data_IF_483924822158
#
_entry.id   IF_483924822158
#
_cell.length_a   1.000
_cell.length_b   1.000
_cell.length_c   1.000
_cell.angle_alpha   90.00
_cell.angle_beta   90.00
_cell.angle_gamma   90.00
#
_symmetry.space_group_name_H-M   'P 1'
#
loop_
_entity.id
_entity.type
_entity.pdbx_description
1 polymer ?
#
# COMPACT_ATOMS: atom_id res chain seq x y z
N UNK A 1 -23.27 -47.71 4.96
CA UNK A 1 -21.71 -47.54 5.52
C UNK A 1 -21.69 -45.57 5.61
N UNK A 2 -21.51 -45.25 6.45
CA UNK A 2 -22.26 -43.82 6.57
C UNK A 2 -20.80 -42.74 6.69
N UNK A 3 -21.04 -42.24 5.59
CA UNK A 3 -19.58 -40.97 5.60
C UNK A 3 -20.08 -40.14 6.75
N UNK A 4 -19.08 -40.28 7.95
CA UNK A 4 -18.79 -38.93 8.69
C UNK A 4 -18.14 -38.09 8.68
N UNK A 5 -18.66 -36.70 7.76
CA UNK A 5 -18.16 -35.53 7.69
C UNK A 5 -17.76 -34.78 9.20
N UNK A 6 -16.09 -34.97 8.92
CA UNK A 6 -15.74 -34.11 10.55
C UNK A 6 -15.92 -32.56 9.80
N UNK A 7 -17.29 -32.30 10.80
CA UNK A 7 -17.22 -30.62 10.68
C UNK A 7 -16.43 -29.92 11.61
N UNK A 8 -14.91 -30.57 12.27
CA UNK A 8 -14.43 -29.72 13.04
C UNK A 8 -12.93 -28.89 12.12
N UNK A 9 -13.04 -29.11 11.08
CA UNK A 9 -12.01 -28.21 10.47
C UNK A 9 -12.19 -26.73 9.37
N UNK A 10 -13.35 -26.49 9.30
CA UNK A 10 -13.92 -25.15 8.72
C UNK A 10 -13.85 -24.18 9.64
N UNK A 11 -14.12 -24.13 10.70
CA UNK A 11 -14.43 -23.07 11.26
C UNK A 11 -12.88 -22.43 11.88
N UNK A 12 -11.70 -23.56 12.30
CA UNK A 12 -9.84 -23.40 12.59
C UNK A 12 -9.60 -22.91 11.00
N UNK A 13 -9.88 -23.37 9.76
CA UNK A 13 -9.13 -22.41 8.48
C UNK A 13 -9.88 -21.34 8.34
N UNK A 14 -11.21 -21.04 8.62
CA UNK A 14 -11.69 -19.47 8.14
C UNK A 14 -11.20 -18.17 9.18
N UNK A 15 -10.74 -18.62 10.30
CA UNK A 15 -9.88 -17.37 10.87
C UNK A 15 -8.48 -17.79 10.73
N UNK A 16 -7.97 -18.54 10.57
CA UNK A 16 -6.33 -18.81 9.94
C UNK A 16 -6.39 -18.15 8.55
N UNK A 17 -7.09 -17.98 8.04
CA UNK A 17 -7.42 -17.51 6.13
C UNK A 17 -7.86 -15.74 6.45
N UNK A 18 -8.88 -15.46 7.42
CA UNK A 18 -9.00 -13.63 7.65
C UNK A 18 -7.88 -13.08 8.11
N UNK A 19 -7.00 -13.79 8.98
CA UNK A 19 -5.52 -13.37 9.60
C UNK A 19 -4.64 -13.20 8.45
N UNK A 20 -4.58 -14.00 7.57
CA UNK A 20 -3.57 -13.82 6.58
C UNK A 20 -4.11 -12.83 5.60
N UNK A 21 -5.27 -12.52 5.59
CA UNK A 21 -5.73 -11.72 4.40
C UNK A 21 -5.44 -10.42 4.94
N UNK A 22 -5.93 -10.36 6.83
CA UNK A 22 -5.44 -8.76 7.37
C UNK A 22 -3.88 -8.71 7.51
N UNK A 23 -2.98 -9.48 7.52
CA UNK A 23 -1.99 -9.61 7.53
C UNK A 23 -1.02 -8.99 6.21
N UNK A 24 -1.63 -9.34 4.92
CA UNK A 24 -1.22 -9.19 3.60
C UNK A 24 -1.96 -7.74 3.66
N UNK A 25 -2.96 -7.68 3.72
CA UNK A 25 -3.59 -6.15 3.78
C UNK A 25 -2.52 -4.70 4.21
N UNK A 26 -2.57 -4.95 5.71
CA UNK A 26 -1.50 -4.20 6.46
C UNK A 26 -0.15 -3.99 5.94
N UNK A 27 0.88 -5.01 5.12
CA UNK A 27 1.69 -5.53 4.55
C UNK A 27 1.98 -4.47 3.67
N UNK A 28 0.56 -4.48 2.69
CA UNK A 28 1.29 -3.63 1.52
C UNK A 28 0.56 -2.18 1.89
N UNK A 29 -0.21 -1.95 3.08
CA UNK A 29 -0.39 -0.12 3.58
C UNK A 29 0.48 0.28 3.88
N UNK A 30 1.50 -0.86 4.64
CA UNK A 30 2.77 -0.36 5.39
C UNK A 30 4.08 -0.07 3.91
N UNK A 31 4.08 -0.79 3.30
CA UNK A 31 5.07 -0.48 2.22
C UNK A 31 4.52 0.29 1.49
N UNK A 32 3.64 0.70 1.25
CA UNK A 32 2.81 2.00 0.51
C UNK A 32 3.09 3.33 1.12
N UNK A 33 3.02 3.10 2.66
CA UNK A 33 3.54 4.58 3.67
C UNK A 33 4.62 4.95 3.50
N UNK A 34 5.76 4.04 4.05
CA UNK A 34 7.15 4.01 3.71
C UNK A 34 7.88 4.86 2.50
N UNK A 35 6.99 4.22 1.10
CA UNK A 35 7.74 5.05 -0.18
C UNK A 35 6.99 6.45 -0.34
N UNK A 36 5.80 6.48 0.20
CA UNK A 36 5.00 8.12 0.55
C UNK A 36 6.48 8.58 1.77
N UNK A 37 6.36 8.40 2.68
CA UNK A 37 7.34 8.99 3.47
C UNK A 37 9.20 9.44 3.54
N UNK A 38 9.24 8.38 2.33
CA UNK A 38 10.43 8.44 1.90
C UNK A 38 10.70 9.34 1.11
N UNK A 39 9.81 9.40 -0.17
CA UNK A 39 9.62 10.52 -1.40
C UNK A 39 9.08 12.12 -0.70
N UNK A 40 8.51 12.03 -0.21
CA UNK A 40 8.12 13.12 0.66
C UNK A 40 9.36 13.83 1.30
N UNK A 41 9.88 12.73 1.94
CA UNK A 41 11.36 13.18 3.04
C UNK A 41 12.32 14.13 1.94
N UNK A 42 12.67 12.80 0.69
CA UNK A 42 13.73 13.31 0.09
C UNK A 42 12.84 14.79 -0.96
N UNK A 43 12.37 14.67 -1.30
CA UNK A 43 11.17 16.28 -2.03
C UNK A 43 11.63 17.38 -1.49
N UNK A 44 11.10 17.10 0.10
CA UNK A 44 10.89 18.40 1.27
C UNK A 44 12.65 18.48 1.30
N UNK A 45 13.76 17.83 1.16
CA UNK A 45 14.79 17.97 1.21
C UNK A 45 15.28 18.94 0.09
N UNK A 46 15.11 19.03 -0.86
CA UNK A 46 14.93 20.17 -2.24
C UNK A 46 14.66 21.30 -2.03
N UNK A 47 15.26 22.40 -2.86
CA UNK A 47 14.81 23.58 -2.63
C UNK A 47 14.13 23.82 -3.68
N UNK A 48 13.24 25.09 -3.33
CA UNK A 48 12.12 25.16 -4.54
C UNK A 48 12.77 25.30 -6.00
N UNK A 49 14.02 25.82 -5.87
CA UNK A 49 14.86 26.07 -7.12
C UNK A 49 15.20 24.80 -7.83
N UNK A 50 15.43 23.94 -6.97
CA UNK A 50 15.80 22.46 -7.90
C UNK A 50 14.51 21.76 -8.03
N UNK A 51 12.94 21.84 -7.19
CA UNK A 51 11.64 21.43 -7.70
C UNK A 51 11.48 21.99 -8.98
N UNK A 52 11.68 23.63 -9.16
CA UNK A 52 11.38 24.10 -10.31
C UNK A 52 12.72 23.55 -11.60
N UNK A 53 13.39 23.46 -11.48
CA UNK A 53 14.10 22.56 -12.57
C UNK A 53 14.02 21.50 -12.91
N UNK A 54 12.77 20.69 -11.80
CA UNK A 54 12.65 19.32 -12.08
C UNK A 54 11.30 19.38 -12.82
N UNK A 55 10.54 20.74 -12.64
CA UNK A 55 9.09 21.39 -13.40
C UNK A 55 8.23 21.01 -12.62
N UNK A 56 8.54 21.13 -10.92
CA UNK A 56 8.01 20.78 -9.74
C UNK A 56 7.47 21.94 -8.92
N UNK A 57 6.10 21.88 -8.71
CA UNK A 57 5.95 23.04 -7.56
C UNK A 57 5.57 22.13 -6.21
N UNK A 58 6.02 23.04 -4.97
CA UNK A 58 5.93 22.31 -3.63
C UNK A 58 4.74 22.13 -3.42
N UNK A 59 3.37 22.48 -4.00
CA UNK A 59 2.10 22.33 -4.07
C UNK A 59 1.64 20.56 -4.38
N UNK A 60 2.69 20.12 -5.74
CA UNK A 60 3.10 19.39 -6.43
C UNK A 60 3.30 18.16 -5.97
N UNK A 61 4.29 18.15 -4.45
CA UNK A 61 5.29 17.46 -3.93
C UNK A 61 4.57 15.89 -3.14
N UNK A 62 3.61 17.00 -3.02
CA UNK A 62 2.08 16.33 -1.80
C UNK A 62 1.00 15.11 -3.28
N UNK A 63 1.27 15.69 -4.06
CA UNK A 63 0.77 14.78 -5.38
C UNK A 63 1.47 13.46 -5.88
N UNK A 64 3.01 13.56 -6.00
CA UNK A 64 3.56 13.15 -6.58
C UNK A 64 4.21 12.22 -5.55
N UNK A 65 4.24 12.47 -4.11
CA UNK A 65 4.94 11.04 -3.07
C UNK A 65 3.37 10.32 -3.17
N UNK A 66 2.05 10.93 -3.44
CA UNK A 66 0.72 9.94 -3.46
C UNK A 66 0.71 8.98 -4.61
N UNK A 67 1.43 9.52 -6.13
CA UNK A 67 1.48 8.76 -6.68
C UNK A 67 2.42 8.20 -7.11
N UNK A 68 3.64 8.04 -6.23
CA UNK A 68 4.69 7.04 -6.25
C UNK A 68 4.05 6.23 -5.39
N UNK A 69 3.47 6.22 -4.13
CA UNK A 69 2.76 5.11 -3.29
C UNK A 69 1.51 4.48 -3.25
N UNK A 70 0.76 5.29 -4.02
CA UNK A 70 -0.56 4.40 -4.12
C UNK A 70 -0.89 4.17 -6.25
N UNK A 71 -0.03 4.93 -6.83
CA UNK A 71 -0.07 4.47 -8.27
C UNK A 71 -0.19 3.20 -8.99
N UNK A 72 1.11 2.84 -8.76
CA UNK A 72 0.93 0.91 -8.73
C UNK A 72 -0.03 -0.02 -8.41
N UNK A 73 -0.51 0.38 -7.48
CA UNK A 73 -2.05 -0.60 -6.83
C UNK A 73 -3.37 0.58 -7.36
N UNK A 74 -3.37 1.43 -8.21
CA UNK A 74 -4.51 2.26 -8.66
C UNK A 74 -4.65 1.76 -10.62
N UNK A 75 -3.88 0.53 -10.88
CA UNK A 75 -4.30 0.22 -12.29
C UNK A 75 -5.57 -0.65 -12.96
N UNK A 76 -6.35 -0.13 -11.91
CA UNK A 76 -7.76 -0.14 -12.16
C UNK A 76 -8.74 0.76 -12.84
N UNK A 77 -8.34 1.80 -13.24
CA UNK A 77 -9.07 2.87 -14.51
C UNK A 77 -8.73 3.08 -15.41
N UNK A 78 -9.00 2.55 -16.39
CA UNK A 78 -8.31 2.63 -17.63
C UNK A 78 -9.82 2.11 -18.09
#
# INVERSE_FOLDING_TARGET
MTSTTNITNVLSGSLRDRMAAVSQSLRTRYENYKVYRETMSELRQLTERDLADLGLHESQVRDVALEAAYGNNRKGFK
#
